data_IF_712134895461
#
_entry.id   IF_712134895461
#
_cell.length_a   1.000
_cell.length_b   1.000
_cell.length_c   1.000
_cell.angle_alpha   90.00
_cell.angle_beta   90.00
_cell.angle_gamma   90.00
#
_symmetry.space_group_name_H-M   'P 1'
#
loop_
_entity.id
_entity.type
_entity.pdbx_description
1 polymer ?
#
# COMPACT_ATOMS: atom_id res chain seq x y z
N UNK A 1 -16.16 18.44 -35.07
CA UNK A 1 -15.57 17.00 -34.96
C UNK A 1 -14.25 17.69 -34.27
N UNK A 2 -14.42 16.99 -33.40
CA UNK A 2 -13.52 17.24 -31.92
C UNK A 2 -12.89 15.92 -31.46
N UNK A 3 -11.57 15.92 -32.20
CA UNK A 3 -10.36 14.78 -31.33
C UNK A 3 -10.16 15.30 -29.75
N UNK A 4 -10.77 14.08 -29.16
CA UNK A 4 -10.57 14.22 -27.67
C UNK A 4 -9.25 13.76 -27.67
N UNK A 5 -8.17 13.98 -26.74
CA UNK A 5 -7.16 14.12 -26.26
C UNK A 5 -7.31 13.10 -24.89
N UNK A 6 -6.91 12.13 -25.33
CA UNK A 6 -6.84 11.57 -23.48
C UNK A 6 -5.45 12.32 -23.03
N UNK A 7 -5.07 13.15 -22.94
CA UNK A 7 -3.77 13.70 -21.52
C UNK A 7 -4.52 13.40 -20.10
N UNK A 8 -4.03 11.57 -19.89
CA UNK A 8 -3.47 11.38 -18.91
C UNK A 8 -2.36 12.00 -17.93
N UNK A 9 -1.90 13.18 -18.43
CA UNK A 9 -1.34 13.83 -17.60
C UNK A 9 -1.53 13.68 -16.19
N UNK A 10 -1.12 12.28 -15.51
CA UNK A 10 -1.22 12.61 -13.87
C UNK A 10 -0.57 13.50 -12.82
N UNK A 11 -1.25 14.40 -12.45
CA UNK A 11 -0.76 15.60 -12.05
C UNK A 11 -0.13 15.03 -10.68
N UNK A 12 1.02 15.56 -10.73
CA UNK A 12 2.46 15.75 -9.39
C UNK A 12 1.59 14.68 -8.78
N UNK A 13 1.69 13.52 -8.84
CA UNK A 13 1.91 12.08 -7.94
C UNK A 13 3.23 12.44 -6.98
N UNK A 14 3.03 12.59 -5.98
CA UNK A 14 4.01 12.67 -5.14
C UNK A 14 4.69 11.52 -4.61
N UNK A 15 6.12 11.10 -5.13
CA UNK A 15 6.98 9.70 -4.78
C UNK A 15 7.29 10.11 -3.79
N UNK A 16 6.76 9.11 -3.18
CA UNK A 16 6.99 8.97 -1.25
C UNK A 16 7.88 7.80 -1.21
N UNK A 17 9.09 7.19 -1.84
CA UNK A 17 9.43 6.35 -1.51
C UNK A 17 9.58 5.32 -2.54
N UNK A 18 9.74 3.80 -2.03
CA UNK A 18 8.84 3.17 -2.87
C UNK A 18 8.09 1.97 -1.69
N UNK A 19 6.59 1.56 -2.36
CA UNK A 19 5.37 1.12 -1.88
C UNK A 19 6.50 -0.32 -1.51
N UNK A 20 7.22 -1.14 -2.06
CA UNK A 20 7.63 -2.33 -1.30
C UNK A 20 9.17 -2.19 -1.24
N UNK A 21 9.40 -2.71 -0.15
CA UNK A 21 10.78 -2.00 0.27
C UNK A 21 12.17 -3.15 -0.83
N UNK A 22 11.62 -4.42 -1.46
CA UNK A 22 12.00 -5.27 -2.25
C UNK A 22 12.51 -4.69 -3.42
N UNK A 23 11.65 -3.48 -3.40
CA UNK A 23 12.38 -2.74 -4.99
C UNK A 23 13.61 -1.82 -4.42
N UNK A 24 13.82 -1.58 -3.75
CA UNK A 24 15.14 -0.86 -2.88
C UNK A 24 16.33 -1.22 -3.92
N UNK A 25 17.23 -0.03 -4.35
CA UNK A 25 18.29 -0.53 -4.98
C UNK A 25 19.53 -1.41 -4.29
N UNK A 26 19.37 -1.02 -2.88
CA UNK A 26 20.11 -1.82 -1.92
C UNK A 26 19.67 -1.94 -0.60
N UNK A 27 19.31 -3.50 -0.45
CA UNK A 27 18.48 -3.69 1.05
C UNK A 27 19.88 -3.25 2.17
N UNK A 28 19.73 -2.28 2.85
CA UNK A 28 20.11 -2.23 4.04
C UNK A 28 19.52 -1.60 5.56
N UNK A 29 19.80 -1.54 6.48
CA UNK A 29 19.41 -1.12 7.50
C UNK A 29 18.83 0.36 6.95
N UNK A 30 19.67 1.15 6.50
CA UNK A 30 19.71 2.65 6.58
C UNK A 30 19.03 2.93 5.77
N UNK A 31 18.68 2.06 4.34
CA UNK A 31 17.57 1.98 2.89
C UNK A 31 16.48 1.95 3.66
N UNK A 32 16.38 1.33 4.47
CA UNK A 32 14.76 0.54 5.07
C UNK A 32 14.16 1.83 6.00
N UNK A 33 15.36 2.05 6.55
CA UNK A 33 14.89 3.31 7.53
C UNK A 33 14.17 5.06 6.76
N UNK A 34 15.50 4.94 5.72
CA UNK A 34 14.93 6.38 5.25
C UNK A 34 13.90 6.07 3.93
N UNK A 35 13.79 4.75 3.77
CA UNK A 35 11.91 5.01 2.93
C UNK A 35 11.32 4.73 3.85
N UNK A 36 11.30 4.34 4.76
CA UNK A 36 9.77 4.51 5.69
C UNK A 36 9.39 5.76 6.50
N UNK A 37 10.74 6.42 6.73
CA UNK A 37 10.69 7.96 7.34
C UNK A 37 10.59 8.80 6.46
N UNK A 38 10.87 8.86 4.96
CA UNK A 38 10.10 9.79 4.08
C UNK A 38 9.02 9.01 3.72
N UNK A 39 8.33 8.08 3.45
CA UNK A 39 6.64 8.11 3.50
C UNK A 39 5.98 8.13 4.76
N UNK A 40 6.56 8.28 5.57
CA UNK A 40 6.39 8.55 7.22
C UNK A 40 6.01 10.26 7.15
N UNK A 41 6.63 11.08 6.60
CA UNK A 41 7.00 12.26 6.54
C UNK A 41 5.66 12.63 5.54
N UNK A 42 5.22 12.32 4.70
CA UNK A 42 3.87 12.29 3.21
C UNK A 42 3.08 11.64 3.74
N UNK A 43 2.17 11.29 5.10
CA UNK A 43 1.61 10.02 5.70
C UNK A 43 0.95 9.31 5.04
N UNK A 44 2.46 8.94 4.67
CA UNK A 44 1.69 7.11 4.18
C UNK A 44 2.59 6.04 5.11
N UNK A 45 1.66 5.47 6.29
CA UNK A 45 2.24 4.81 6.95
C UNK A 45 2.48 3.60 6.76
N UNK A 46 1.90 2.70 5.41
CA UNK A 46 1.59 1.24 5.58
C UNK A 46 3.12 1.17 3.91
N UNK A 47 4.07 0.10 4.23
CA UNK A 47 4.57 -0.20 3.29
C UNK A 47 5.28 -1.94 3.02
N UNK A 48 5.49 -2.00 2.25
CA UNK A 48 5.29 -3.47 2.07
C UNK A 48 7.16 -3.31 1.79
N UNK A 49 7.46 -5.16 2.64
CA UNK A 49 8.51 -5.76 2.59
C UNK A 49 7.94 -7.21 1.88
N UNK A 50 7.87 -7.52 0.49
CA UNK A 50 7.34 -8.89 -0.12
C UNK A 50 6.16 -9.13 0.87
N UNK A 51 5.76 -10.26 1.41
CA UNK A 51 4.40 -10.43 1.68
C UNK A 51 3.83 -9.49 3.15
N UNK A 52 5.01 -9.17 3.55
CA UNK A 52 4.79 -8.62 5.40
C UNK A 52 4.16 -6.46 5.34
N UNK A 53 3.16 -6.66 5.27
CA UNK A 53 3.31 -5.21 5.74
C UNK A 53 3.62 -4.51 6.75
N UNK A 54 4.40 -3.59 6.71
CA UNK A 54 4.50 -2.77 7.84
C UNK A 54 4.01 -1.64 7.94
N UNK A 55 3.42 -1.05 9.19
CA UNK A 55 2.85 0.04 9.43
C UNK A 55 3.37 0.79 10.31
N UNK A 56 3.98 1.94 10.47
CA UNK A 56 4.60 2.95 11.43
C UNK A 56 3.82 3.85 12.28
N UNK A 57 3.26 3.63 13.19
CA UNK A 57 2.17 4.80 14.04
C UNK A 57 2.16 6.01 13.49
N UNK A 58 1.25 7.33 13.43
CA UNK A 58 1.30 8.50 13.50
C UNK A 58 1.02 9.16 14.20
N UNK A 59 0.38 8.48 14.92
CA UNK A 59 -0.37 9.30 16.36
C UNK A 59 -1.13 10.64 16.40
N UNK A 60 -1.59 10.17 14.68
CA UNK A 60 -2.95 11.20 14.44
C UNK A 60 -3.73 10.69 13.81
N UNK A 61 -4.86 10.36 13.50
CA UNK A 61 -5.94 10.25 12.81
C UNK A 61 -5.57 10.98 11.19
N UNK A 62 -5.84 9.72 9.88
CA UNK A 62 -5.61 10.01 8.61
C UNK A 62 -6.90 9.60 8.15
N UNK A 63 -6.77 10.82 6.79
CA UNK A 63 -8.58 11.12 6.27
C UNK A 63 -8.77 9.69 4.82
N UNK A 64 -8.05 8.67 5.28
CA UNK A 64 -8.03 7.58 4.57
C UNK A 64 -8.27 6.36 5.33
N UNK A 65 -8.80 6.40 6.18
CA UNK A 65 -10.14 5.04 6.65
C UNK A 65 -11.45 5.12 6.75
N UNK A 66 -11.95 5.39 5.26
CA UNK A 66 -13.24 5.57 4.58
C UNK A 66 -13.67 4.56 3.88
N UNK A 67 -15.01 4.36 3.60
CA UNK A 67 -15.82 3.30 2.69
C UNK A 67 -15.13 3.37 1.42
N UNK A 68 -14.75 4.39 0.92
CA UNK A 68 -13.78 4.66 -0.34
C UNK A 68 -12.80 4.29 -0.53
N UNK A 69 -12.04 4.10 0.53
CA UNK A 69 -11.19 3.51 0.42
C UNK A 69 -11.05 1.66 0.52
N UNK A 70 -12.18 1.18 0.94
CA UNK A 70 -12.88 -0.17 1.18
C UNK A 70 -13.39 -0.51 0.07
N UNK A 71 -13.83 0.43 -1.03
CA UNK A 71 -14.26 0.22 -2.33
C UNK A 71 -12.64 0.22 -3.09
N UNK A 72 -12.22 0.81 -3.12
CA UNK A 72 -11.18 0.95 -4.05
C UNK A 72 -10.17 -0.30 -3.77
N UNK A 73 -10.29 -0.61 -3.07
CA UNK A 73 -9.20 -2.11 -2.37
C UNK A 73 -9.92 -3.32 -2.94
N UNK A 74 -11.45 -3.20 -2.64
CA UNK A 74 -12.34 -4.34 -2.62
C UNK A 74 -12.17 -5.23 -4.55
N UNK A 75 -11.05 -6.31 -3.99
CA UNK A 75 -11.07 -7.21 -5.62
C UNK A 75 -10.14 -6.59 -6.27
N UNK A 76 -9.27 -5.46 -6.09
CA UNK A 76 -8.54 -4.67 -6.80
C UNK A 76 -7.03 -5.95 -6.93
N UNK A 77 -6.45 -6.05 -8.12
CA UNK A 77 -4.87 -6.92 -8.16
C UNK A 77 -3.89 -6.11 -7.13
N UNK A 78 -2.93 -7.26 -6.95
CA UNK A 78 -1.99 -6.55 -5.86
C UNK A 78 -1.02 -5.76 -6.35
N UNK A 79 -0.43 -4.92 -5.64
CA UNK A 79 0.02 -3.77 -6.10
C UNK A 79 -0.52 -2.85 -7.46
N UNK A 80 -1.98 -3.02 -7.41
CA UNK A 80 -2.62 -1.99 -8.19
C UNK A 80 -2.98 -0.46 -7.32
N UNK A 81 -3.27 -0.64 -6.16
CA UNK A 81 -2.94 0.52 -5.52
C UNK A 81 -1.81 0.57 -4.42
N UNK A 82 -1.41 1.94 -3.62
CA UNK A 82 -0.59 1.62 -2.92
C UNK A 82 -0.71 0.75 -1.14
N UNK A 83 0.55 0.27 -1.01
CA UNK A 83 0.16 -0.28 0.48
C UNK A 83 -0.99 0.03 1.27
N UNK A 84 -1.86 -0.75 2.08
CA UNK A 84 -3.08 -1.04 2.75
C UNK A 84 -3.18 -1.73 3.46
N UNK A 85 -3.84 -1.82 4.64
CA UNK A 85 -4.43 -3.25 5.53
C UNK A 85 -5.37 -3.82 4.83
N UNK A 86 -6.64 -2.68 4.30
CA UNK A 86 -7.51 -3.07 3.12
C UNK A 86 -7.21 -4.06 1.99
N UNK A 87 -6.05 -3.55 1.47
CA UNK A 87 -5.53 -4.50 0.71
C UNK A 87 -5.32 -5.97 1.30
N UNK A 88 -4.33 -6.18 2.18
CA UNK A 88 -4.15 -7.31 2.80
C UNK A 88 -5.24 -7.99 2.98
N UNK A 89 -6.31 -7.25 4.01
CA UNK A 89 -7.42 -8.12 4.27
C UNK A 89 -8.43 -8.51 3.15
N UNK A 90 -8.30 -8.17 1.67
CA UNK A 90 -9.24 -8.45 0.67
C UNK A 90 -8.00 -9.92 0.00
N UNK A 91 -6.67 -9.90 -0.09
CA UNK A 91 -5.62 -10.58 -0.58
C UNK A 91 -6.31 -12.04 0.03
N UNK A 92 -6.59 -11.97 2.15
CA UNK A 92 -6.69 -13.34 2.60
C UNK A 92 -7.67 -13.48 2.58
N UNK A 93 -8.50 -12.82 1.82
CA UNK A 93 -10.36 -13.03 1.89
C UNK A 93 -10.22 -14.02 1.01
N UNK A 94 -9.87 -13.35 -0.06
CA UNK A 94 -9.90 -14.35 -1.93
C UNK A 94 -8.86 -15.45 -1.41
N UNK A 95 -7.92 -15.21 -0.96
CA UNK A 95 -7.16 -17.10 -0.30
C UNK A 95 -7.77 -17.87 -0.14
N UNK A 96 -8.56 -17.11 1.32
CA UNK A 96 -9.42 -17.96 1.89
C UNK A 96 -10.40 -18.90 0.75
N UNK A 97 -10.86 -18.32 -0.02
CA UNK A 97 -12.20 -18.71 -0.44
C UNK A 97 -11.92 -19.29 -2.19
N UNK A 98 -10.83 -18.88 -2.58
CA UNK A 98 -9.70 -19.84 -3.99
C UNK A 98 -9.73 -21.06 -3.49
N UNK A 99 -8.29 -21.02 -2.10
CA UNK A 99 -8.01 -22.32 -1.77
C UNK A 99 -8.61 -23.14 -0.49
N UNK A 100 -9.40 -22.89 -0.37
CA UNK A 100 -10.87 -23.03 0.88
C UNK A 100 -9.68 -23.88 2.14
N UNK A 101 -8.73 -22.68 2.63
CA UNK A 101 -8.29 -23.18 3.62
C UNK A 101 -7.83 -21.50 4.39
N UNK A 102 -8.11 -21.94 6.22
CA UNK A 102 -8.13 -21.27 6.90
C UNK A 102 -6.78 -20.43 7.10
N UNK A 103 -6.59 -18.77 6.96
CA UNK A 103 -5.92 -18.01 6.77
C UNK A 103 -6.18 -17.71 8.43
N UNK A 104 -4.41 -16.94 8.35
CA UNK A 104 -4.00 -16.31 9.90
C UNK A 104 -3.10 -15.20 9.50
N UNK A 105 -4.01 -13.89 10.51
CA UNK A 105 -2.59 -12.72 10.33
C UNK A 105 -2.27 -12.53 11.51
N UNK A 106 -0.67 -12.45 11.33
CA UNK A 106 -0.06 -12.36 12.35
C UNK A 106 0.35 -10.47 13.05
N UNK A 107 0.02 -9.93 14.09
CA UNK A 107 0.56 -8.38 13.94
C UNK A 107 1.27 -8.37 15.68
N UNK A 108 2.32 -7.99 15.16
CA UNK A 108 3.70 -7.81 16.09
C UNK A 108 3.56 -5.90 16.12
N UNK A 109 4.05 -5.68 17.32
CA UNK A 109 4.60 -4.06 17.52
C UNK A 109 5.97 -4.45 17.74
#
# INVERSE_FOLDING_TARGET
RGKERYHWQAQNVKVSGVDDMVLLSKISEDAITDNLKKRYMDDYIFTYIGPVLISVNPFKQLPYFTDREVELYQGAAQYENPPHIYALADNVYRNMMIDNENQCVIIST
#
